data_IF_249298084756
#
_entry.id   IF_249298084756
#
_cell.length_a   1.000
_cell.length_b   1.000
_cell.length_c   1.000
_cell.angle_alpha   90.00
_cell.angle_beta   90.00
_cell.angle_gamma   90.00
#
_symmetry.space_group_name_H-M   'P 1'
#
loop_
_entity.id
_entity.type
_entity.pdbx_description
1 polymer ?
#
# COMPACT_ATOMS: atom_id res chain seq x y z
N UNK A 1 -3.94 11.35 -12.63
CA UNK A 1 -5.81 10.64 -12.31
C UNK A 1 -6.58 10.01 -13.23
N UNK A 2 -6.89 10.85 -13.82
CA UNK A 2 -8.22 10.49 -15.30
C UNK A 2 -7.46 9.19 -15.81
N UNK A 3 -6.48 9.24 -16.72
CA UNK A 3 -5.59 8.31 -17.35
C UNK A 3 -5.35 6.88 -16.84
N UNK A 4 -4.95 6.91 -15.61
CA UNK A 4 -5.09 5.84 -14.66
C UNK A 4 -6.46 5.06 -14.83
N UNK A 5 -7.61 5.80 -14.51
CA UNK A 5 -8.91 5.11 -14.36
C UNK A 5 -9.53 4.43 -15.53
N UNK A 6 -8.86 5.04 -16.36
CA UNK A 6 -9.46 4.63 -18.08
C UNK A 6 -8.73 3.14 -18.69
N UNK A 7 -7.39 3.11 -17.74
CA UNK A 7 -6.83 1.85 -17.71
C UNK A 7 -7.60 0.51 -16.45
N UNK A 8 -8.26 0.85 -15.40
CA UNK A 8 -8.53 -0.56 -14.85
C UNK A 8 -9.87 -0.69 -15.37
N UNK A 9 -9.66 -2.57 -15.56
CA UNK A 9 -10.73 -3.53 -16.03
C UNK A 9 -11.89 -3.49 -14.89
N UNK A 10 -11.13 -3.68 -13.93
CA UNK A 10 -12.11 -3.77 -12.59
C UNK A 10 -12.46 -2.69 -11.86
N UNK A 11 -13.19 -2.14 -11.07
CA UNK A 11 -13.57 -1.35 -10.22
C UNK A 11 -12.57 -1.39 -8.84
N UNK A 12 -12.30 -2.19 -8.27
CA UNK A 12 -11.48 -2.42 -7.62
C UNK A 12 -9.76 -1.93 -7.96
N UNK A 13 -9.72 -2.08 -9.16
CA UNK A 13 -8.01 -1.57 -9.85
C UNK A 13 -7.84 0.12 -10.24
N UNK A 14 -9.24 0.69 -9.74
CA UNK A 14 -9.31 2.32 -9.85
C UNK A 14 -9.12 2.94 -8.46
N UNK A 15 -7.57 3.93 -9.45
CA UNK A 15 -6.85 4.48 -8.28
C UNK A 15 -7.90 5.98 -7.65
N UNK A 16 -8.46 5.60 -6.52
CA UNK A 16 -9.19 6.79 -6.28
C UNK A 16 -8.53 7.83 -4.81
N UNK A 17 -9.21 9.22 -5.37
CA UNK A 17 -8.80 9.96 -4.05
C UNK A 17 -9.50 9.75 -2.97
N UNK A 18 -8.81 9.65 -1.79
CA UNK A 18 -9.93 8.78 -0.38
C UNK A 18 -9.68 10.17 0.51
N UNK A 19 -10.81 10.81 0.85
CA UNK A 19 -10.66 11.54 1.87
C UNK A 19 -10.26 10.79 3.10
N UNK A 20 -9.32 11.93 3.87
CA UNK A 20 -9.05 11.08 5.12
C UNK A 20 -9.35 10.90 6.53
N UNK A 21 -11.08 11.37 6.44
CA UNK A 21 -11.89 11.36 7.53
C UNK A 21 -12.63 9.43 7.46
N UNK A 22 -12.43 9.27 5.93
CA UNK A 22 -13.26 7.92 5.66
C UNK A 22 -12.01 6.95 5.90
N UNK A 23 -10.32 6.91 6.83
CA UNK A 23 -10.17 6.55 7.10
C UNK A 23 -10.10 6.44 9.09
N UNK A 24 -10.36 5.30 9.25
CA UNK A 24 -10.29 4.94 10.70
C UNK A 24 -9.60 4.36 11.53
N UNK A 25 -9.11 4.23 12.50
CA UNK A 25 -8.48 3.08 13.62
C UNK A 25 -6.91 2.61 13.34
N UNK A 26 -6.35 4.35 13.71
CA UNK A 26 -4.74 4.01 13.40
C UNK A 26 -4.08 3.10 14.55
N UNK A 27 -3.34 1.98 14.10
CA UNK A 27 -2.53 0.92 14.16
C UNK A 27 -0.82 1.92 14.04
N UNK A 28 -0.18 2.32 14.93
CA UNK A 28 1.10 2.61 14.07
C UNK A 28 1.25 1.24 13.91
N UNK A 29 2.48 0.97 12.81
CA UNK A 29 3.32 -0.36 12.55
C UNK A 29 4.71 0.16 12.38
N UNK A 30 5.43 0.72 13.39
CA UNK A 30 6.51 0.76 13.75
C UNK A 30 7.18 -0.13 12.78
N UNK A 31 8.24 -0.47 11.27
CA UNK A 31 8.89 -1.31 10.86
C UNK A 31 9.72 -0.41 11.06
N UNK A 32 10.71 -0.57 12.23
CA UNK A 32 11.79 -0.41 12.34
C UNK A 32 13.34 -0.83 12.03
N UNK A 33 13.57 -1.08 10.69
CA UNK A 33 14.06 -1.36 9.72
C UNK A 33 13.89 -0.68 7.89
N UNK A 34 14.56 0.65 7.88
CA UNK A 34 14.40 1.44 6.88
C UNK A 34 12.90 2.18 6.33
N UNK A 35 13.55 3.79 7.32
CA UNK A 35 12.82 4.71 6.11
C UNK A 35 11.37 4.28 5.34
N UNK A 36 10.17 4.59 6.20
CA UNK A 36 9.47 5.46 5.94
C UNK A 36 8.20 5.00 7.29
N UNK A 37 7.32 5.80 7.77
CA UNK A 37 6.37 5.65 8.79
C UNK A 37 5.25 4.78 8.23
N UNK A 38 5.03 3.42 8.71
CA UNK A 38 3.92 3.01 7.48
C UNK A 38 3.08 2.51 8.84
N UNK A 39 1.59 3.33 8.76
CA UNK A 39 0.57 3.16 9.92
C UNK A 39 -0.64 2.35 8.86
N UNK A 40 -1.24 1.26 9.75
CA UNK A 40 -2.18 0.49 9.57
C UNK A 40 -3.41 1.27 9.73
N UNK A 41 -4.72 1.37 9.03
CA UNK A 41 -5.97 2.29 9.05
C UNK A 41 -6.60 1.03 8.51
N UNK A 42 -8.25 1.76 9.08
CA UNK A 42 -9.72 0.52 8.45
C UNK A 42 -10.12 1.52 7.30
N UNK A 43 -10.44 1.27 5.71
CA UNK A 43 -10.43 1.72 4.87
C UNK A 43 -12.04 1.39 4.71
N UNK A 44 -13.21 2.12 4.71
CA UNK A 44 -14.86 1.41 4.45
C UNK A 44 -14.86 2.55 2.92
N UNK A 45 -14.92 1.77 1.70
CA UNK A 45 -15.31 1.76 0.44
C UNK A 45 -16.85 2.01 0.38
N UNK A 46 -17.48 2.93 -0.11
CA UNK A 46 -19.14 2.93 0.12
C UNK A 46 -19.82 1.97 -0.04
N UNK A 47 -19.45 0.64 -0.49
CA UNK A 47 -19.96 -0.40 -1.00
C UNK A 47 -19.41 -1.99 -0.77
N UNK A 48 -18.20 -1.47 -0.19
CA UNK A 48 -17.65 -2.87 0.17
C UNK A 48 -17.51 -2.68 1.93
N UNK A 49 -17.13 -4.02 2.29
CA UNK A 49 -16.63 -4.11 4.12
C UNK A 49 -15.40 -3.16 3.95
N UNK A 50 -15.51 -2.76 5.10
CA UNK A 50 -14.12 -2.54 5.72
C UNK A 50 -13.24 -3.25 5.32
N UNK A 51 -12.10 -2.59 5.18
CA UNK A 51 -10.43 -3.25 4.11
C UNK A 51 -9.44 -2.66 5.52
N UNK A 52 -8.89 -3.65 6.03
CA UNK A 52 -7.30 -2.85 6.72
C UNK A 52 -6.20 -2.76 5.29
N UNK A 53 -5.85 -1.22 5.58
CA UNK A 53 -5.00 -0.59 4.81
C UNK A 53 -3.70 -0.41 5.42
N UNK A 54 -2.55 -0.07 4.50
CA UNK A 54 -1.40 0.43 4.82
C UNK A 54 -1.28 1.95 4.31
N UNK A 55 -0.91 3.14 5.06
CA UNK A 55 -0.61 4.35 4.80
C UNK A 55 1.16 4.09 5.02
N UNK A 56 1.55 4.98 3.24
CA UNK A 56 2.65 5.39 3.46
C UNK A 56 2.88 6.75 2.91
N UNK A 57 3.95 7.75 4.03
CA UNK A 57 3.99 9.39 3.76
C UNK A 57 5.28 9.02 2.75
N UNK A 58 5.56 9.79 1.20
CA UNK A 58 6.69 9.91 1.13
C UNK A 58 7.78 11.06 1.40
N UNK A 59 8.48 11.15 2.14
CA UNK A 59 9.34 11.39 1.98
C UNK A 59 9.82 12.96 1.10
N UNK A 60 9.69 14.01 2.09
CA UNK A 60 9.87 15.32 0.75
C UNK A 60 8.39 15.61 0.59
N UNK A 61 7.19 14.61 0.16
CA UNK A 61 5.68 14.94 0.17
C UNK A 61 5.13 16.67 -0.01
N UNK A 62 5.93 17.60 1.49
CA UNK A 62 6.05 18.85 1.40
C UNK A 62 6.56 19.97 1.09
N UNK A 63 7.75 19.50 1.01
CA UNK A 63 8.75 19.79 -0.11
C UNK A 63 8.86 19.85 -1.65
N UNK A 64 8.55 19.13 -1.97
CA UNK A 64 8.72 18.63 -3.06
C UNK A 64 7.41 17.76 -4.16
N UNK A 65 5.95 18.30 -4.09
CA UNK A 65 4.80 17.41 -5.06
C UNK A 65 5.28 16.94 -6.18
N UNK A 66 6.19 17.84 -6.97
CA UNK A 66 6.66 16.85 -8.07
C UNK A 66 7.50 15.55 -7.58
N UNK A 67 8.03 15.62 -7.15
CA UNK A 67 8.93 14.02 -6.67
C UNK A 67 8.22 13.07 -6.21
N UNK A 68 6.91 13.54 -5.03
CA UNK A 68 5.93 12.03 -5.02
C UNK A 68 5.36 12.01 -6.17
N UNK A 69 4.61 12.78 -7.04
CA UNK A 69 3.86 12.75 -8.51
C UNK A 69 4.83 11.83 -9.21
N UNK A 70 6.05 12.08 -8.56
CA UNK A 70 6.68 10.99 -10.07
C UNK A 70 7.17 9.58 -9.42
N UNK A 71 7.27 9.35 -8.37
CA UNK A 71 7.62 8.43 -7.22
C UNK A 71 5.76 7.61 -7.46
N UNK A 72 5.18 8.04 -7.15
CA UNK A 72 3.80 7.79 -7.29
C UNK A 72 3.42 7.00 -8.43
N UNK A 73 3.65 7.73 -9.83
CA UNK A 73 3.39 7.51 -11.10
C UNK A 73 4.28 5.65 -11.35
N UNK A 74 5.74 5.71 -10.71
CA UNK A 74 6.26 4.80 -11.12
C UNK A 74 5.91 3.81 -10.48
N UNK A 75 5.33 3.97 -9.04
CA UNK A 75 5.10 2.77 -8.26
C UNK A 75 3.35 2.34 -9.12
N UNK A 76 2.89 3.04 -9.58
CA UNK A 76 1.53 2.37 -10.16
C UNK A 76 1.86 1.73 -11.84
N UNK A 77 3.09 1.77 -12.37
CA UNK A 77 3.36 1.43 -13.56
C UNK A 77 4.08 -0.36 -13.06
N UNK A 78 4.55 -0.17 -11.95
CA UNK A 78 5.07 -0.91 -11.01
C UNK A 78 3.69 -1.97 -10.78
N UNK A 79 2.64 -1.97 -10.39
CA UNK A 79 1.83 -2.66 -9.98
C UNK A 79 0.65 -3.08 -11.15
N UNK A 80 0.68 -2.38 -11.93
CA UNK A 80 0.20 -2.72 -13.15
C UNK A 80 0.53 -4.10 -14.27
N UNK A 81 1.80 -4.33 -13.59
CA UNK A 81 3.00 -4.80 -14.45
C UNK A 81 3.17 -6.27 -14.24
N UNK A 82 3.29 -6.26 -12.51
CA UNK A 82 3.38 -7.64 -11.60
C UNK A 82 2.43 -8.17 -10.41
N UNK A 83 2.92 -8.72 -9.71
CA UNK A 83 2.48 -9.33 -8.57
C UNK A 83 2.48 -8.50 -7.12
N UNK A 84 2.26 -6.83 -7.35
CA UNK A 84 2.67 -6.12 -5.96
C UNK A 84 1.39 -6.36 -5.16
N UNK A 85 1.41 -5.74 -4.11
CA UNK A 85 0.73 -4.74 -3.69
C UNK A 85 -0.18 -4.02 -4.18
N UNK A 86 -1.49 -3.83 -3.95
CA UNK A 86 -2.49 -2.99 -4.53
C UNK A 86 -3.03 -1.99 -3.96
N UNK A 87 -2.62 -1.08 -4.43
CA UNK A 87 -2.34 0.66 -4.44
C UNK A 87 -4.41 1.04 -4.74
N UNK A 88 -5.19 1.44 -3.59
CA UNK A 88 -6.25 1.79 -3.56
C UNK A 88 -6.18 3.14 -4.24
N UNK A 89 -5.34 4.52 -3.65
CA UNK A 89 -5.48 5.48 -4.09
C UNK A 89 -4.47 6.28 -3.33
N UNK A 90 -4.82 7.81 -2.96
CA UNK A 90 -3.94 8.78 -2.30
C UNK A 90 -4.86 9.59 -1.45
N UNK A 91 -4.67 9.69 0.02
CA UNK A 91 -4.88 10.91 0.22
C UNK A 91 -4.13 11.67 1.21
N UNK A 92 -4.92 12.42 1.78
CA UNK A 92 -3.96 14.02 2.75
C UNK A 92 -4.44 14.18 3.60
N UNK A 93 -3.04 14.10 4.99
CA UNK A 93 -4.03 13.98 6.07
C UNK A 93 -4.05 15.56 6.21
N UNK A 94 -5.05 15.62 7.21
CA UNK A 94 -5.84 17.08 7.12
C UNK A 94 -5.29 17.78 8.49
N UNK A 95 -4.18 17.24 9.50
CA UNK A 95 -3.77 17.66 10.33
C UNK A 95 -2.10 17.95 10.17
N UNK A 96 -1.60 17.16 9.36
CA UNK A 96 -0.04 17.23 8.44
C UNK A 96 -0.02 18.41 7.29
N UNK A 97 -1.27 18.04 6.46
CA UNK A 97 -1.13 18.35 5.24
C UNK A 97 -0.51 17.89 4.29
N UNK A 98 0.25 16.49 4.97
CA UNK A 98 0.84 15.34 3.59
C UNK A 98 0.27 14.59 2.97
N UNK A 99 0.61 14.31 1.74
CA UNK A 99 0.26 13.11 1.18
C UNK A 99 0.58 11.48 1.24
N UNK A 100 -0.59 11.16 1.26
CA UNK A 100 -0.37 9.46 1.42
C UNK A 100 -0.57 8.73 0.77
N UNK A 101 0.29 7.49 0.22
CA UNK A 101 -0.45 6.56 -0.63
C UNK A 101 -0.96 5.66 0.35
N UNK A 102 -2.15 5.05 -0.28
CA UNK A 102 -2.91 3.85 0.84
C UNK A 102 -2.89 2.80 -0.21
N UNK A 103 -2.08 1.62 0.36
CA UNK A 103 -2.09 0.23 -0.09
C UNK A 103 -2.73 -0.61 0.75
N UNK A 104 -2.52 -2.14 -0.20
CA UNK A 104 -3.25 -2.74 0.32
C UNK A 104 -2.38 -3.44 2.06
N UNK A 105 -3.11 -3.87 2.86
CA UNK A 105 -2.29 -4.31 4.28
C UNK A 105 -1.67 -5.77 4.20
N UNK A 106 -0.43 -5.82 4.69
CA UNK A 106 -0.16 -6.94 4.71
C UNK A 106 0.07 -7.58 6.07
N UNK A 107 -0.92 -8.67 5.96
CA UNK A 107 -0.82 -9.05 7.67
C UNK A 107 -0.48 -9.83 8.43
N UNK A 108 1.06 -10.07 7.35
CA UNK A 108 2.10 -11.07 8.39
C UNK A 108 2.70 -10.34 8.49
N UNK A 109 3.33 -8.97 7.94
CA UNK A 109 4.42 -7.93 7.87
C UNK A 109 5.36 -8.50 6.58
N UNK A 110 6.70 -7.93 6.75
CA UNK A 110 7.45 -8.31 5.45
C UNK A 110 7.84 -9.71 5.42
N UNK A 111 8.50 -9.98 3.64
CA UNK A 111 8.63 -11.44 4.15
C UNK A 111 9.52 -11.98 4.97
N UNK A 112 10.77 -11.29 4.81
CA UNK A 112 11.59 -11.07 5.93
C UNK A 112 11.19 -12.24 7.25
N UNK A 113 9.93 -11.27 8.10
CA UNK A 113 9.54 -11.64 9.48
C UNK A 113 8.93 -12.64 9.00
N UNK A 114 8.53 -12.58 8.26
CA UNK A 114 7.26 -13.97 8.04
C UNK A 114 8.16 -15.37 7.96
N UNK A 115 9.23 -14.96 7.03
CA UNK A 115 10.21 -16.79 6.92
C UNK A 115 10.38 -16.53 8.00
N UNK A 116 11.80 -15.58 8.69
CA UNK A 116 12.37 -16.04 9.76
C UNK A 116 11.44 -16.76 11.23
N UNK A 117 9.92 -16.07 10.95
CA UNK A 117 8.77 -16.70 12.22
C UNK A 117 8.31 -18.18 11.98
N UNK A 118 8.37 -18.41 10.50
CA UNK A 118 7.49 -19.53 9.85
C UNK A 118 8.77 -20.89 9.10
N UNK A 119 9.70 -20.56 8.87
CA UNK A 119 10.69 -21.28 8.24
C UNK A 119 10.73 -22.93 8.03
N UNK A 120 10.67 -23.08 9.07
CA UNK A 120 10.71 -24.68 9.43
C UNK A 120 9.06 -25.39 9.35
N UNK A 121 7.84 -24.60 9.84
CA UNK A 121 6.95 -25.01 9.20
C UNK A 121 6.13 -25.22 8.11
N UNK A 122 7.17 -24.24 7.10
CA UNK A 122 7.03 -23.93 5.40
C UNK A 122 7.09 -25.50 4.83
N UNK A 123 6.27 -25.66 3.88
CA UNK A 123 6.48 -27.27 3.01
C UNK A 123 7.42 -26.64 2.13
N UNK A 124 8.10 -27.21 1.24
CA UNK A 124 8.96 -26.60 -0.09
C UNK A 124 7.89 -26.53 -0.91
N UNK A 125 7.22 -26.75 -1.48
CA UNK A 125 5.68 -26.13 -2.27
C UNK A 125 5.56 -24.90 -2.43
N UNK A 126 5.12 -24.65 -0.69
CA UNK A 126 4.84 -23.26 -0.34
C UNK A 126 6.58 -22.11 -0.88
N UNK A 127 7.74 -22.53 -0.16
CA UNK A 127 8.83 -21.88 -0.35
C UNK A 127 9.08 -21.32 -1.69
N UNK A 128 9.24 -22.64 -3.19
CA UNK A 128 8.66 -22.23 -4.44
C UNK A 128 8.42 -21.64 -4.83
N UNK A 129 6.48 -21.63 -4.56
CA UNK A 129 5.87 -20.62 -4.94
C UNK A 129 5.56 -18.91 -4.33
N UNK A 130 6.81 -19.04 -3.08
CA UNK A 130 7.03 -17.58 -2.76
C UNK A 130 8.51 -17.01 -3.23
N UNK A 131 9.11 -17.76 -3.72
CA UNK A 131 10.16 -17.62 -4.89
C UNK A 131 9.76 -16.99 -6.41
N UNK A 132 8.83 -17.70 -7.02
CA UNK A 132 8.25 -17.92 -8.05
C UNK A 132 7.36 -16.46 -7.81
N UNK A 133 6.59 -15.93 -6.89
CA UNK A 133 5.76 -14.94 -6.47
C UNK A 133 6.90 -13.53 -6.57
N UNK A 134 7.89 -13.58 -6.46
CA UNK A 134 8.60 -12.75 -5.78
C UNK A 134 10.00 -12.16 -7.14
N UNK A 135 9.66 -13.32 -8.06
CA UNK A 135 10.76 -12.93 -9.49
C UNK A 135 10.31 -12.48 -9.87
#
# INVERSE_FOLDING_TARGET
MKASQLRAWKYENVIEWIPFDRLSDVKEIVDKINYDNAYGYIYKRAREPSSTVALKTLTGSMENNNDFLKEFKSLMKCTLNYNMLAIYGITQNTQTNEYLIVFQYANDGSLYKYLRKNFSALTWKTKLQILEDIS
#
